data_IF_688205490071
#
_entry.id   IF_688205490071
#
_cell.length_a   1.000
_cell.length_b   1.000
_cell.length_c   1.000
_cell.angle_alpha   90.00
_cell.angle_beta   90.00
_cell.angle_gamma   90.00
#
_symmetry.space_group_name_H-M   'P 1'
#
loop_
_entity.id
_entity.type
_entity.pdbx_description
1 polymer ?
#
# COMPACT_ATOMS: atom_id res chain seq x y z
N UNK A 1 13.18 -33.77 4.26
CA UNK A 1 12.43 -33.13 3.52
C UNK A 1 13.05 -32.25 2.90
N UNK A 2 13.50 -32.53 1.72
CA UNK A 2 13.88 -31.41 0.90
C UNK A 2 13.00 -29.76 0.46
N UNK A 3 13.12 -28.93 1.30
CA UNK A 3 12.22 -27.88 0.89
C UNK A 3 12.69 -27.20 -0.57
N UNK A 4 11.51 -27.13 -1.15
CA UNK A 4 11.22 -26.80 -2.57
C UNK A 4 12.07 -25.28 -2.49
N UNK A 5 13.01 -25.27 -3.75
CA UNK A 5 13.35 -24.25 -3.23
C UNK A 5 12.59 -22.61 -3.98
N UNK A 6 12.58 -21.52 -2.81
CA UNK A 6 11.76 -20.87 -3.20
C UNK A 6 11.90 -19.63 -4.51
N UNK A 7 10.57 -20.24 -5.77
CA UNK A 7 11.15 -19.71 -6.99
C UNK A 7 10.81 -18.53 -7.16
N UNK A 8 9.79 -17.81 -6.04
CA UNK A 8 9.15 -16.67 -6.95
C UNK A 8 10.34 -15.14 -6.90
N UNK A 9 10.98 -14.96 -6.35
CA UNK A 9 12.02 -14.10 -6.62
C UNK A 9 12.74 -14.37 -7.87
N UNK A 10 13.34 -15.22 -8.39
CA UNK A 10 13.28 -15.63 -9.67
C UNK A 10 12.56 -15.63 -10.38
N UNK A 11 11.59 -16.30 -10.23
CA UNK A 11 10.22 -15.89 -11.37
C UNK A 11 9.75 -14.15 -11.60
N UNK A 12 9.87 -13.01 -10.79
CA UNK A 12 9.89 -11.47 -10.79
C UNK A 12 10.84 -11.00 -11.73
N UNK A 13 12.24 -11.86 -11.21
CA UNK A 13 13.50 -11.50 -12.16
C UNK A 13 12.98 -12.01 -13.58
N UNK A 14 12.50 -12.72 -14.03
CA UNK A 14 12.35 -13.37 -15.25
C UNK A 14 11.22 -12.28 -15.65
N UNK A 15 10.50 -11.98 -15.07
CA UNK A 15 9.30 -11.61 -16.10
C UNK A 15 9.78 -10.04 -15.47
N UNK A 16 10.83 -9.40 -15.10
CA UNK A 16 11.07 -8.11 -15.34
C UNK A 16 12.59 -8.61 -16.33
N UNK A 17 13.17 -9.05 -16.84
CA UNK A 17 14.01 -9.60 -17.97
C UNK A 17 13.46 -9.36 -19.10
N UNK A 18 11.93 -9.85 -19.31
CA UNK A 18 11.02 -9.92 -20.65
C UNK A 18 10.90 -8.63 -20.61
N UNK A 19 10.28 -7.85 -19.27
CA UNK A 19 9.94 -6.54 -19.89
C UNK A 19 11.30 -5.62 -20.48
N UNK A 20 12.07 -6.04 -20.12
CA UNK A 20 13.85 -4.95 -19.89
C UNK A 20 14.05 -5.30 -22.02
N UNK A 21 13.36 -6.79 -22.56
CA UNK A 21 14.27 -7.32 -23.56
C UNK A 21 13.31 -6.43 -24.64
N UNK A 22 11.63 -6.06 -24.21
CA UNK A 22 10.65 -5.51 -24.90
C UNK A 22 11.48 -4.12 -24.93
N UNK A 23 11.67 -3.56 -24.26
CA UNK A 23 12.27 -1.80 -23.85
C UNK A 23 13.32 -2.20 -24.79
N UNK A 24 14.08 -2.96 -25.49
CA UNK A 24 15.72 -3.06 -25.84
C UNK A 24 16.27 -2.81 -25.02
N UNK A 25 16.32 -2.88 -23.79
CA UNK A 25 17.49 -2.66 -22.90
C UNK A 25 18.03 -3.98 -22.02
N UNK A 26 19.65 -3.48 -21.59
CA UNK A 26 20.35 -5.07 -21.62
C UNK A 26 20.53 -5.14 -20.08
N UNK A 27 20.58 -4.17 -19.29
CA UNK A 27 20.58 -4.57 -18.00
C UNK A 27 19.82 -3.51 -17.11
N UNK A 28 19.30 -4.09 -15.94
CA UNK A 28 18.66 -2.59 -15.18
C UNK A 28 19.19 -2.65 -13.40
N UNK A 29 19.46 -1.34 -13.24
CA UNK A 29 19.61 -0.62 -12.13
C UNK A 29 18.83 -0.60 -11.22
N UNK A 30 18.40 -1.75 -9.99
CA UNK A 30 17.12 -1.34 -8.89
C UNK A 30 18.31 -0.69 -7.68
N UNK A 31 17.07 0.70 -7.40
CA UNK A 31 17.53 0.99 -6.19
C UNK A 31 16.82 1.48 -5.24
N UNK A 32 15.40 1.49 -6.23
CA UNK A 32 14.08 1.06 -4.62
C UNK A 32 13.97 0.47 -3.99
N UNK A 33 14.38 0.65 -2.24
CA UNK A 33 14.20 -0.65 -1.45
C UNK A 33 13.20 -1.52 -1.69
N UNK A 34 11.48 -1.80 -2.12
CA UNK A 34 10.94 -2.27 -2.25
C UNK A 34 11.06 -3.20 -3.20
N UNK A 35 11.63 -2.68 -4.33
CA UNK A 35 11.79 -2.77 -5.56
C UNK A 35 12.64 -4.62 -5.49
N UNK A 36 13.87 -3.51 -4.89
CA UNK A 36 15.15 -4.26 -3.97
C UNK A 36 14.70 -5.40 -3.50
N UNK A 37 13.37 -5.40 -2.28
CA UNK A 37 12.72 -6.78 -1.45
C UNK A 37 12.27 -7.35 -2.72
N UNK A 38 11.17 -7.11 -3.26
CA UNK A 38 10.74 -7.63 -3.91
C UNK A 38 10.97 -8.70 -5.35
N UNK A 39 12.10 -8.19 -5.53
CA UNK A 39 13.27 -8.98 -6.63
C UNK A 39 14.13 -10.10 -6.08
N UNK A 40 14.54 -9.62 -4.82
CA UNK A 40 15.53 -10.44 -4.20
C UNK A 40 14.92 -11.28 -2.66
N UNK A 41 14.08 -10.70 -2.22
CA UNK A 41 13.96 -10.85 -0.69
C UNK A 41 14.84 -10.09 0.24
N UNK A 42 15.69 -9.06 0.24
CA UNK A 42 16.74 -8.58 0.88
C UNK A 42 15.75 -7.68 1.48
N UNK A 43 15.75 -7.38 2.99
CA UNK A 43 15.11 -6.49 3.84
C UNK A 43 16.11 -5.14 4.55
N UNK A 44 17.02 -5.23 4.03
CA UNK A 44 18.17 -4.20 4.49
C UNK A 44 17.88 -2.80 3.78
N UNK A 45 17.82 -1.67 4.84
CA UNK A 45 17.81 -0.32 4.92
C UNK A 45 18.99 0.25 3.55
N UNK A 46 19.55 -0.74 2.71
CA UNK A 46 20.63 0.01 1.57
C UNK A 46 21.34 -1.32 0.73
N UNK A 47 20.55 -1.17 -0.15
CA UNK A 47 20.67 -2.73 -1.16
C UNK A 47 20.34 -1.57 -2.34
N UNK A 48 20.90 -2.21 -3.56
CA UNK A 48 20.29 -2.32 -5.04
C UNK A 48 20.70 -3.95 -5.62
N UNK A 49 19.68 -4.02 -7.22
CA UNK A 49 20.07 -4.86 -7.92
C UNK A 49 20.41 -4.88 -8.83
N UNK A 50 21.21 -5.41 -9.50
CA UNK A 50 21.34 -5.17 -10.92
C UNK A 50 21.25 -6.61 -11.50
N UNK A 51 20.44 -6.39 -12.44
CA UNK A 51 19.55 -7.55 -13.19
C UNK A 51 19.89 -7.51 -14.53
N UNK A 52 20.74 -8.65 -15.38
CA UNK A 52 20.83 -8.60 -16.63
C UNK A 52 19.64 -9.32 -17.42
N UNK A 53 19.29 -8.82 -18.89
CA UNK A 53 18.56 -9.30 -19.48
C UNK A 53 18.71 -11.35 -19.78
N UNK A 54 19.89 -11.87 -19.60
CA UNK A 54 20.27 -13.49 -19.46
C UNK A 54 19.88 -14.04 -18.15
N UNK A 55 19.30 -12.91 -16.82
CA UNK A 55 18.84 -13.56 -16.26
C UNK A 55 20.03 -13.56 -14.77
N UNK A 56 21.44 -13.16 -15.35
CA UNK A 56 22.47 -12.93 -13.96
C UNK A 56 22.07 -11.53 -13.46
N UNK A 57 22.27 -12.15 -11.64
CA UNK A 57 22.20 -10.89 -11.54
C UNK A 57 23.08 -10.85 -10.38
N UNK A 58 23.27 -9.55 -9.57
CA UNK A 58 23.95 -9.23 -8.65
C UNK A 58 22.86 -8.23 -7.65
N UNK A 59 22.91 -8.42 -6.32
CA UNK A 59 22.80 -8.01 -5.13
C UNK A 59 24.18 -7.45 -4.77
N UNK A 60 23.87 -6.19 -3.88
CA UNK A 60 25.05 -5.03 -3.86
C UNK A 60 24.41 -4.57 -2.21
N UNK A 61 24.95 -4.57 -1.02
CA UNK A 61 24.67 -4.25 0.34
C UNK A 61 25.99 -4.00 0.89
N UNK A 62 25.80 -3.11 2.27
CA UNK A 62 27.31 -2.94 3.14
C UNK A 62 27.58 -3.78 3.87
N UNK A 63 28.77 -3.63 4.93
CA UNK A 63 28.91 -4.16 5.70
C UNK A 63 27.82 -4.26 7.02
N UNK A 64 26.96 -3.52 7.11
CA UNK A 64 26.04 -4.13 8.13
C UNK A 64 24.96 -5.33 8.15
N UNK A 65 25.08 -5.70 6.61
CA UNK A 65 23.93 -6.43 6.34
C UNK A 65 24.99 -7.93 5.89
N UNK A 66 25.90 -8.57 6.62
CA UNK A 66 26.65 -9.25 5.96
C UNK A 66 26.09 -10.37 6.33
N UNK A 67 25.59 -10.68 7.53
CA UNK A 67 24.68 -12.02 8.17
C UNK A 67 23.56 -11.95 7.19
N UNK A 68 22.72 -10.90 7.14
CA UNK A 68 21.43 -10.91 6.85
C UNK A 68 21.43 -11.05 5.20
N UNK A 69 21.94 -10.78 4.36
CA UNK A 69 21.95 -11.04 3.26
C UNK A 69 22.22 -12.11 2.58
N UNK A 70 22.83 -13.11 3.38
CA UNK A 70 23.52 -14.23 3.36
C UNK A 70 22.34 -15.05 3.63
N UNK A 71 21.62 -15.18 4.49
CA UNK A 71 20.04 -15.54 5.25
C UNK A 71 19.20 -15.42 4.28
N UNK A 72 18.98 -13.86 3.74
CA UNK A 72 17.50 -13.69 3.05
C UNK A 72 17.93 -13.89 1.38
N UNK A 73 18.86 -13.82 0.72
CA UNK A 73 19.14 -14.21 -0.53
C UNK A 73 20.52 -14.89 -0.48
N UNK A 74 19.67 -16.31 -1.10
CA UNK A 74 20.73 -17.40 -1.05
C UNK A 74 21.06 -17.32 -2.54
N UNK A 75 19.88 -17.12 -3.68
CA UNK A 75 19.94 -17.22 -4.76
C UNK A 75 20.86 -16.36 -6.08
N UNK A 76 21.58 -15.40 -5.40
CA UNK A 76 22.05 -14.25 -5.72
C UNK A 76 23.42 -14.27 -5.41
N UNK A 77 24.33 -13.52 -6.72
CA UNK A 77 26.01 -13.20 -6.32
C UNK A 77 25.66 -11.97 -5.44
N UNK A 78 26.60 -11.64 -4.12
CA UNK A 78 26.73 -10.82 -3.29
C UNK A 78 27.73 -9.78 -3.75
N UNK A 79 27.65 -8.52 -3.38
CA UNK A 79 28.63 -7.77 -3.47
C UNK A 79 28.32 -6.49 -2.22
N UNK A 80 29.57 -7.03 -1.35
CA UNK A 80 29.59 -5.71 0.08
C UNK A 80 30.59 -4.70 -0.41
N UNK A 81 29.36 -3.67 -0.35
CA UNK A 81 30.19 -2.57 -0.88
C UNK A 81 30.58 -1.44 -0.32
N UNK A 82 32.05 -1.45 -0.20
CA UNK A 82 32.60 0.37 0.53
C UNK A 82 31.97 1.18 0.37
N UNK A 83 31.52 1.60 -0.88
CA UNK A 83 31.10 2.78 -1.39
C UNK A 83 29.35 2.92 -1.60
N UNK A 84 29.01 4.09 -2.29
CA UNK A 84 27.40 3.79 -2.47
C UNK A 84 27.31 2.73 -3.24
N UNK A 85 26.62 1.62 -3.00
CA UNK A 85 26.20 0.33 -3.28
C UNK A 85 25.90 0.63 -4.76
N UNK A 86 25.03 1.69 -5.10
CA UNK A 86 24.25 1.49 -6.50
C UNK A 86 25.46 2.02 -7.31
N UNK A 87 26.63 2.60 -7.16
CA UNK A 87 27.67 3.54 -8.22
C UNK A 87 28.49 2.70 -7.90
N UNK A 88 28.82 1.53 -7.13
CA UNK A 88 29.46 0.58 -6.99
C UNK A 88 29.36 -0.45 -8.48
N UNK A 89 28.14 -1.22 -8.06
CA UNK A 89 27.43 -2.16 -8.87
C UNK A 89 26.82 -1.75 -10.18
N UNK A 90 27.70 -0.42 -10.68
CA UNK A 90 26.85 0.37 -12.36
C UNK A 90 28.70 0.37 -12.55
N UNK A 91 29.60 0.85 -11.91
CA UNK A 91 31.15 0.79 -12.15
C UNK A 91 31.50 -0.42 -12.51
N UNK A 92 31.06 -1.64 -12.21
CA UNK A 92 31.90 -3.27 -12.16
C UNK A 92 30.97 -3.78 -14.07
N UNK A 93 29.97 -2.94 -14.61
CA UNK A 93 29.55 -3.17 -15.67
C UNK A 93 30.47 -3.25 -17.27
N UNK A 94 30.99 -3.97 -17.53
CA UNK A 94 31.82 -4.02 -18.73
C UNK A 94 31.32 -4.26 -20.20
N UNK A 95 31.92 -3.31 -21.35
CA UNK A 95 31.17 -2.99 -22.55
C UNK A 95 30.08 -2.61 -23.08
N UNK A 96 29.99 -1.81 -24.05
CA UNK A 96 28.23 -1.22 -24.28
C UNK A 96 27.37 -2.03 -23.41
N UNK A 97 26.86 -1.34 -23.02
CA UNK A 97 25.38 -1.85 -22.77
C UNK A 97 24.41 -0.21 -22.53
N UNK A 98 23.01 -0.54 -22.74
CA UNK A 98 22.00 0.12 -22.01
C UNK A 98 21.33 -0.21 -20.99
N UNK A 99 21.58 0.77 -19.78
CA UNK A 99 21.43 0.32 -18.62
C UNK A 99 20.21 1.35 -17.85
N UNK A 100 18.97 0.71 -17.81
CA UNK A 100 17.72 1.27 -17.31
C UNK A 100 17.84 1.37 -15.42
N UNK A 101 17.22 2.71 -14.83
CA UNK A 101 17.55 3.39 -13.78
C UNK A 101 16.08 3.72 -13.59
N UNK A 102 15.62 3.64 -12.36
CA UNK A 102 14.00 3.58 -11.91
C UNK A 102 13.75 5.41 -11.68
N UNK A 103 13.22 5.64 -12.95
CA UNK A 103 13.20 7.15 -12.72
C UNK A 103 12.45 8.20 -11.88
N UNK A 104 11.25 7.19 -11.09
CA UNK A 104 10.73 7.37 -10.08
C UNK A 104 10.74 7.55 -9.03
N UNK A 105 11.89 7.06 -8.72
CA UNK A 105 12.86 7.15 -7.32
C UNK A 105 14.28 7.61 -7.34
N UNK A 106 15.42 7.55 -8.32
CA UNK A 106 15.88 8.47 -8.45
C UNK A 106 16.37 10.14 -8.64
N UNK A 107 16.80 10.31 -7.84
CA UNK A 107 17.14 12.05 -7.39
C UNK A 107 17.63 12.56 -8.56
N UNK A 108 17.40 14.01 -9.06
CA UNK A 108 18.61 14.32 -10.28
C UNK A 108 20.04 14.24 -9.52
N UNK A 109 19.92 14.96 -8.24
CA UNK A 109 21.35 14.16 -7.71
C UNK A 109 21.69 13.00 -7.13
N UNK A 110 21.44 11.89 -7.82
CA UNK A 110 21.53 10.59 -7.71
C UNK A 110 22.34 9.92 -9.17
N UNK A 111 21.18 10.76 -9.88
CA UNK A 111 21.19 10.51 -11.58
C UNK A 111 23.01 11.17 -12.00
N UNK A 112 23.10 12.28 -11.50
CA UNK A 112 24.54 13.04 -11.69
C UNK A 112 25.82 11.63 -11.20
N UNK A 113 25.27 11.64 -10.15
CA UNK A 113 26.39 10.44 -9.41
C UNK A 113 26.29 9.32 -10.36
N UNK A 114 25.56 8.67 -10.98
CA UNK A 114 25.72 7.66 -11.24
C UNK A 114 25.93 7.77 -12.78
N UNK A 115 25.94 9.23 -13.47
CA UNK A 115 26.42 9.72 -14.89
C UNK A 115 27.90 9.43 -14.77
N UNK A 116 28.32 10.02 -13.66
CA UNK A 116 29.96 9.94 -13.11
C UNK A 116 30.11 8.51 -13.17
N UNK A 117 30.07 7.67 -12.43
CA UNK A 117 30.12 6.09 -12.38
C UNK A 117 30.13 5.53 -13.24
N UNK A 118 29.29 5.59 -14.09
CA UNK A 118 29.04 4.82 -15.02
C UNK A 118 29.95 4.48 -16.32
N UNK A 119 30.56 3.69 -16.40
CA UNK A 119 31.88 3.48 -18.02
C UNK A 119 31.54 3.98 -18.93
N UNK A 120 32.34 4.41 -20.00
CA UNK A 120 32.39 5.17 -21.19
C UNK A 120 31.34 4.97 -22.05
N UNK A 121 31.34 3.07 -22.06
CA UNK A 121 30.36 2.15 -23.21
C UNK A 121 28.87 2.61 -22.80
N UNK A 122 28.70 2.77 -21.14
CA UNK A 122 27.37 2.45 -20.59
C UNK A 122 26.47 3.63 -20.91
N UNK A 123 25.36 3.49 -21.52
CA UNK A 123 24.39 4.76 -21.85
C UNK A 123 23.10 3.95 -20.36
N UNK A 124 22.98 5.40 -19.80
CA UNK A 124 21.69 5.06 -18.64
C UNK A 124 20.18 6.03 -19.46
N UNK A 125 19.54 4.33 -19.39
CA UNK A 125 18.00 4.86 -19.93
C UNK A 125 16.57 5.26 -19.14
N UNK A 126 16.12 6.20 -18.61
CA UNK A 126 15.53 6.07 -17.48
C UNK A 126 13.75 5.31 -17.99
N UNK A 127 13.29 4.35 -16.47
CA UNK A 127 12.18 3.50 -16.60
C UNK A 127 11.02 4.40 -15.83
N UNK A 128 9.90 4.23 -15.89
CA UNK A 128 9.16 4.18 -14.82
C UNK A 128 7.60 3.14 -15.30
N UNK A 129 7.74 2.77 -13.93
CA UNK A 129 5.80 1.45 -13.59
C UNK A 129 6.32 0.60 -14.63
N UNK A 130 7.34 -0.19 -14.54
CA UNK A 130 8.30 -1.17 -15.45
C UNK A 130 7.80 -2.39 -13.97
N UNK A 131 8.38 -1.99 -12.91
CA UNK A 131 8.66 -2.89 -11.67
C UNK A 131 6.80 -3.06 -10.96
N UNK A 132 6.33 -1.84 -11.33
CA UNK A 132 4.73 -1.78 -10.56
C UNK A 132 4.28 -2.57 -11.42
N UNK A 133 4.40 -2.19 -12.52
CA UNK A 133 2.95 -3.29 -13.47
C UNK A 133 3.17 -4.74 -13.19
N UNK A 134 4.33 -5.63 -13.02
CA UNK A 134 4.55 -6.79 -12.55
C UNK A 134 3.96 -6.81 -10.74
N UNK A 135 4.05 -5.66 -10.34
CA UNK A 135 3.31 -6.32 -8.56
C UNK A 135 2.39 -6.01 -8.57
N UNK A 136 1.31 -5.31 -9.96
CA UNK A 136 -0.18 -5.23 -9.79
C UNK A 136 -0.83 -7.02 -9.55
N UNK A 137 -0.52 -7.61 -9.86
CA UNK A 137 -1.21 -8.93 -10.08
C UNK A 137 -0.44 -9.70 -8.58
N UNK A 138 -0.50 -9.86 -7.50
CA UNK A 138 -0.57 -10.42 -6.35
C UNK A 138 -0.04 -12.09 -6.04
N UNK A 139 0.90 -12.66 -6.32
CA UNK A 139 1.30 -14.04 -6.32
C UNK A 139 0.43 -14.52 -4.42
N UNK A 140 0.56 -15.91 -4.45
CA UNK A 140 -0.55 -16.78 -3.85
C UNK A 140 0.33 -16.08 -2.26
N UNK A 141 1.62 -16.26 -2.17
CA UNK A 141 2.01 -15.46 -0.29
C UNK A 141 1.72 -14.60 -0.28
N UNK A 142 1.94 -13.40 -1.13
CA UNK A 142 1.52 -12.30 -1.26
C UNK A 142 0.28 -11.73 -0.72
N UNK A 143 -0.82 -12.42 -0.98
CA UNK A 143 -2.34 -12.31 -0.77
C UNK A 143 -2.29 -13.20 0.40
N UNK A 144 -1.45 -14.02 1.01
CA UNK A 144 -1.89 -14.75 2.39
C UNK A 144 -0.78 -13.50 3.55
N UNK A 145 -0.10 -12.97 3.02
CA UNK A 145 0.52 -11.73 3.91
C UNK A 145 -0.34 -10.89 3.60
N UNK A 146 -0.92 -10.55 3.16
CA UNK A 146 -2.04 -8.99 3.26
C UNK A 146 -3.49 -9.29 3.98
N UNK A 147 -4.00 -11.00 4.16
CA UNK A 147 -4.23 -11.28 4.51
C UNK A 147 -4.17 -11.78 6.19
N UNK A 148 -3.07 -11.59 6.59
CA UNK A 148 -2.63 -12.04 7.27
C UNK A 148 -2.38 -10.65 8.47
N UNK A 149 -2.00 -9.40 7.74
CA UNK A 149 -1.74 -8.05 8.51
C UNK A 149 -3.08 -7.68 8.54
N UNK A 150 -4.24 -7.51 7.36
CA UNK A 150 -5.48 -7.16 7.59
C UNK A 150 -6.30 -7.69 8.48
N UNK A 151 -6.15 -9.23 8.85
CA UNK A 151 -6.31 -9.81 10.02
C UNK A 151 -5.96 -8.93 11.58
N UNK A 152 -4.80 -8.60 11.85
CA UNK A 152 -3.68 -8.43 12.59
C UNK A 152 -4.32 -7.10 12.90
N UNK A 153 -4.25 -6.12 12.16
CA UNK A 153 -5.27 -4.77 12.23
C UNK A 153 -6.59 -4.76 12.47
N UNK A 154 -7.53 -5.84 11.61
CA UNK A 154 -8.85 -6.22 12.36
C UNK A 154 -8.81 -6.83 13.96
N UNK A 155 -8.21 -7.28 14.41
CA UNK A 155 -8.30 -8.18 15.72
C UNK A 155 -7.53 -6.88 16.78
N UNK A 156 -6.98 -6.12 16.49
CA UNK A 156 -6.26 -5.03 17.43
C UNK A 156 -7.66 -4.02 17.45
N UNK A 157 -7.71 -3.82 16.82
CA UNK A 157 -9.45 -2.77 16.41
C UNK A 157 -10.37 -3.42 17.38
N UNK A 158 -10.81 -4.63 17.04
CA UNK A 158 -12.00 -5.39 18.14
C UNK A 158 -11.59 -5.06 19.23
N UNK A 159 -10.57 -5.68 19.85
CA UNK A 159 -9.89 -5.63 21.25
C UNK A 159 -9.47 -4.18 21.81
N UNK A 160 -9.59 -2.86 21.08
CA UNK A 160 -9.46 -2.04 21.43
C UNK A 160 -11.04 -1.45 21.83
N UNK A 161 -12.11 -1.62 20.75
CA UNK A 161 -13.12 -1.43 21.59
C UNK A 161 -13.94 -2.14 22.41
N UNK A 162 -13.35 -3.11 22.84
CA UNK A 162 -14.08 -4.76 23.63
C UNK A 162 -13.28 -4.06 24.85
N UNK A 163 -12.47 -3.26 24.76
CA UNK A 163 -11.99 -2.77 26.17
C UNK A 163 -12.21 -1.08 26.37
N UNK A 164 -13.22 -0.49 25.70
CA UNK A 164 -13.88 0.61 25.99
C UNK A 164 -13.09 1.45 25.61
N UNK A 165 -12.12 1.40 24.87
CA UNK A 165 -10.73 2.59 24.76
C UNK A 165 -11.13 3.56 23.87
N UNK A 166 -12.45 3.27 22.83
CA UNK A 166 -13.03 4.40 22.22
C UNK A 166 -14.43 5.29 22.89
N UNK A 167 -14.33 6.18 23.75
CA UNK A 167 -14.90 6.63 24.45
C UNK A 167 -14.73 7.95 24.50
N UNK A 168 -16.28 8.64 25.23
CA UNK A 168 -16.09 10.05 25.90
C UNK A 168 -14.91 10.01 26.58
N UNK A 169 -14.48 12.02 26.68
CA UNK A 169 -13.11 11.93 27.44
C UNK A 169 -11.72 11.46 27.37
N UNK A 170 -12.08 10.84 25.92
CA UNK A 170 -10.30 10.23 25.80
C UNK A 170 -10.07 11.19 24.32
N UNK A 171 -8.92 11.52 23.79
CA UNK A 171 -8.06 12.39 23.02
C UNK A 171 -8.37 11.28 21.62
N UNK A 172 -8.45 11.82 20.48
CA UNK A 172 -7.86 11.59 19.48
C UNK A 172 -6.60 10.77 19.55
N UNK A 173 -5.44 11.21 20.14
CA UNK A 173 -4.04 11.17 20.25
C UNK A 173 -3.84 9.68 20.89
N UNK A 174 -4.74 9.69 22.06
CA UNK A 174 -5.01 8.49 23.26
C UNK A 174 -5.86 7.40 22.31
N UNK A 175 -6.58 7.66 21.43
CA UNK A 175 -7.08 6.15 20.73
C UNK A 175 -6.08 5.57 19.51
N UNK A 176 -5.32 6.94 19.03
CA UNK A 176 -4.53 6.15 17.99
C UNK A 176 -3.30 4.89 19.04
N UNK A 177 -2.89 5.74 19.48
CA UNK A 177 -1.37 5.30 20.69
C UNK A 177 -2.37 4.35 21.15
N UNK A 178 -3.60 3.93 21.32
CA UNK A 178 -4.07 2.17 22.34
C UNK A 178 -3.44 1.66 20.69
N UNK A 179 -4.56 1.99 19.49
CA UNK A 179 -4.15 1.13 18.42
C UNK A 179 -2.89 0.56 18.21
N UNK A 180 -2.44 1.56 17.57
CA UNK A 180 -0.81 0.76 17.51
C UNK A 180 -0.23 0.25 18.39
N UNK A 181 -0.42 0.40 19.97
CA UNK A 181 0.16 -0.16 20.32
C UNK A 181 -0.34 -2.09 20.49
N UNK A 182 -1.70 -1.65 20.36
CA UNK A 182 -1.94 -3.65 20.15
C UNK A 182 -1.86 -4.13 19.01
N UNK A 183 -1.91 -3.07 17.72
CA UNK A 183 -1.12 -4.03 16.48
C UNK A 183 0.08 -4.20 16.85
N UNK A 184 1.10 -4.00 17.62
CA UNK A 184 2.57 -4.04 17.77
C UNK A 184 2.40 -5.43 18.50
N UNK A 185 1.42 -5.38 19.48
CA UNK A 185 1.67 -6.43 20.57
C UNK A 185 1.22 -7.75 19.91
N UNK A 186 0.39 -7.66 18.95
CA UNK A 186 -0.06 -8.66 17.95
C UNK A 186 0.95 -9.06 16.82
N UNK A 187 1.95 -8.40 16.67
CA UNK A 187 3.12 -8.32 15.93
C UNK A 187 3.33 -7.62 14.66
N UNK A 188 2.72 -6.94 14.34
CA UNK A 188 2.85 -6.09 13.43
C UNK A 188 4.40 -4.74 13.71
N UNK A 189 5.02 -4.58 12.76
CA UNK A 189 6.71 -4.26 12.86
C UNK A 189 6.11 -2.84 13.45
N UNK A 190 5.14 -1.99 12.83
CA UNK A 190 4.68 -1.14 12.95
C UNK A 190 3.17 -0.51 12.57
N UNK A 191 2.86 0.67 12.71
CA UNK A 191 1.47 1.02 11.64
C UNK A 191 1.76 1.59 10.16
N UNK A 192 1.06 0.72 9.02
CA UNK A 192 0.97 1.10 7.53
C UNK A 192 1.28 2.64 7.67
N UNK A 193 0.86 3.62 8.09
CA UNK A 193 0.61 5.41 8.07
C UNK A 193 0.67 5.51 9.41
N UNK A 194 0.30 7.33 9.28
CA UNK A 194 0.00 7.56 10.66
C UNK A 194 -0.94 7.19 11.37
N UNK A 195 -1.85 6.47 12.14
CA UNK A 195 -3.52 6.38 12.29
C UNK A 195 -3.50 7.58 12.79
N UNK A 196 -5.09 7.59 11.89
CA UNK A 196 -6.17 8.97 11.54
C UNK A 196 -6.91 8.47 12.78
N UNK A 197 -7.14 9.70 13.75
CA UNK A 197 -8.78 9.61 14.16
C UNK A 197 -9.29 10.84 14.50
N UNK A 198 -10.14 10.92 13.69
CA UNK A 198 -11.08 12.12 13.17
C UNK A 198 -12.46 12.62 14.38
N UNK A 199 -12.32 12.96 14.84
CA UNK A 199 -13.50 13.18 15.91
C UNK A 199 -14.55 14.58 15.67
N UNK A 200 -15.66 14.31 15.62
CA UNK A 200 -17.08 15.29 15.81
C UNK A 200 -16.00 16.38 13.90
N UNK A 201 -15.91 17.70 14.70
CA UNK A 201 -15.56 18.24 13.37
C UNK A 201 -14.57 18.35 12.55
N UNK A 202 -13.66 17.23 13.19
CA UNK A 202 -12.24 16.92 12.41
C UNK A 202 -12.76 15.73 11.67
N UNK A 203 -13.67 15.01 11.79
CA UNK A 203 -14.26 13.93 10.79
C UNK A 203 -14.70 14.38 9.91
N UNK A 204 -14.54 15.57 9.50
CA UNK A 204 -14.62 16.59 8.27
C UNK A 204 -13.46 17.02 7.74
N UNK A 205 -12.47 16.30 8.15
CA UNK A 205 -11.08 16.20 6.98
C UNK A 205 -10.44 15.22 6.66
N UNK A 206 -10.40 14.65 5.33
CA UNK A 206 -9.76 13.31 5.35
C UNK A 206 -8.68 12.79 5.92
N UNK A 207 -7.95 13.52 5.72
CA UNK A 207 -6.29 13.53 6.18
C UNK A 207 -5.83 14.08 7.66
N UNK A 208 -6.79 14.00 8.57
CA UNK A 208 -6.51 14.65 9.96
C UNK A 208 -5.39 13.87 11.10
N UNK A 209 -4.56 14.50 11.04
CA UNK A 209 -3.53 13.90 11.91
C UNK A 209 -4.26 14.04 13.75
N UNK A 210 -4.12 12.91 14.40
CA UNK A 210 -4.84 12.70 15.50
C UNK A 210 -4.29 13.40 16.75
N UNK A 211 -4.73 14.45 17.42
CA UNK A 211 -4.49 15.32 17.95
C UNK A 211 -5.32 15.17 19.16
N UNK A 212 -5.03 16.67 20.30
CA UNK A 212 -5.56 16.44 21.32
C UNK A 212 -7.01 16.66 21.83
N UNK A 213 -7.85 16.89 20.61
CA UNK A 213 -9.42 16.85 20.57
C UNK A 213 -10.17 15.98 21.22
N UNK A 214 -10.89 15.97 23.02
CA UNK A 214 -11.27 15.26 23.17
C UNK A 214 -12.67 14.47 22.56
N UNK A 215 -12.76 13.06 22.61
CA UNK A 215 -14.18 12.68 22.17
C UNK A 215 -15.14 13.51 22.79
N UNK A 216 -16.21 13.55 22.24
CA UNK A 216 -17.81 14.29 22.78
C UNK A 216 -18.80 13.56 22.57
N UNK A 217 -19.67 13.02 23.55
CA UNK A 217 -21.27 12.92 23.51
C UNK A 217 -21.99 13.75 22.05
N UNK A 218 -22.42 12.26 21.35
CA UNK A 218 -22.87 12.98 19.80
C UNK A 218 -21.81 12.74 18.69
N UNK A 219 -20.32 12.79 18.81
CA UNK A 219 -19.50 12.82 17.90
C UNK A 219 -19.51 11.30 16.77
N UNK A 220 -19.08 11.78 15.87
CA UNK A 220 -18.55 10.56 14.58
C UNK A 220 -17.17 10.92 15.02
N UNK A 221 -16.98 9.49 14.97
CA UNK A 221 -15.43 9.29 14.90
C UNK A 221 -15.02 8.28 14.02
N UNK A 222 -14.41 9.02 13.04
CA UNK A 222 -13.50 8.24 11.69
C UNK A 222 -12.26 7.59 12.23
N UNK A 223 -11.86 6.58 11.91
CA UNK A 223 -10.56 5.79 12.22
C UNK A 223 -10.53 5.14 11.29
N UNK A 224 -9.32 5.71 10.44
CA UNK A 224 -8.78 4.79 9.86
C UNK A 224 -6.87 4.62 9.87
N UNK A 225 -6.75 3.12 9.55
CA UNK A 225 -5.88 2.74 10.31
C UNK A 225 -5.13 1.23 8.88
N UNK A 226 -3.80 0.91 9.33
CA UNK A 226 -3.16 0.00 9.21
C UNK A 226 -2.23 -0.74 9.89
N UNK A 227 -1.97 -1.96 9.45
CA UNK A 227 -0.93 -2.24 10.13
C UNK A 227 0.44 -2.76 9.27
N UNK A 228 1.61 -2.52 9.16
CA UNK A 228 2.40 -3.30 8.40
C UNK A 228 3.82 -4.39 9.27
N UNK A 229 3.79 -5.75 8.78
CA UNK A 229 4.20 -6.71 8.78
C UNK A 229 5.06 -7.54 7.32
N UNK A 230 6.53 -7.66 7.25
CA UNK A 230 7.16 -8.07 6.56
C UNK A 230 7.29 -7.69 5.18
N UNK A 231 7.19 -6.79 5.06
CA UNK A 231 6.99 -5.32 4.05
C UNK A 231 5.47 -5.49 3.35
N UNK A 232 4.28 -5.70 4.10
CA UNK A 232 3.16 -5.88 3.67
C UNK A 232 2.26 -4.56 4.76
N UNK A 233 1.84 -3.99 3.66
CA UNK A 233 0.60 -3.02 4.49
C UNK A 233 -0.99 -3.26 4.43
N UNK A 234 -2.01 -3.12 5.72
CA UNK A 234 -3.04 -3.37 5.02
C UNK A 234 -3.75 -2.03 5.54
N UNK A 235 -4.72 -1.88 5.33
CA UNK A 235 -5.96 -0.37 4.64
C UNK A 235 -6.95 -0.80 5.65
N UNK A 236 -7.84 -0.16 6.60
CA UNK A 236 -9.12 -0.26 6.63
C UNK A 236 -9.46 1.04 7.69
N UNK A 237 -10.56 2.23 7.00
CA UNK A 237 -11.66 2.85 7.88
C UNK A 237 -13.02 2.23 8.67
N UNK A 238 -12.96 2.80 9.27
CA UNK A 238 -14.23 2.32 10.11
C UNK A 238 -14.94 4.09 11.07
N UNK A 239 -15.88 4.40 11.00
CA UNK A 239 -16.56 5.22 11.02
C UNK A 239 -17.30 4.88 12.68
N UNK A 240 -17.27 5.01 13.95
CA UNK A 240 -18.14 4.73 15.03
C UNK A 240 -18.87 6.48 15.81
N UNK A 241 -19.96 6.15 16.78
CA UNK A 241 -20.61 7.07 17.13
C UNK A 241 -20.15 7.08 18.41
N UNK A 242 -20.26 8.33 19.62
CA UNK A 242 -20.04 8.75 20.86
C UNK A 242 -21.49 8.82 21.26
N UNK A 243 -21.80 7.48 21.20
CA UNK A 243 -23.28 7.85 22.14
C UNK A 243 -24.32 7.89 21.22
N UNK A 244 -25.57 8.62 21.05
CA UNK A 244 -26.24 8.93 19.66
C UNK A 244 -26.04 10.05 18.97
N UNK A 245 -25.42 9.94 17.45
CA UNK A 245 -25.47 10.80 16.82
C UNK A 245 -26.09 12.03 16.10
N UNK A 246 -26.62 12.74 15.88
CA UNK A 246 -26.72 13.77 15.21
C UNK A 246 -28.07 13.17 13.89
N UNK A 247 -28.86 13.18 13.80
CA UNK A 247 -29.60 12.80 12.15
C UNK A 247 -29.08 13.15 11.08
N UNK A 248 -28.73 14.35 10.62
CA UNK A 248 -27.70 14.51 8.86
C UNK A 248 -26.72 13.52 9.90
N UNK A 249 -26.14 13.34 10.50
CA UNK A 249 -24.66 12.41 10.78
C UNK A 249 -24.72 10.99 10.23
N UNK A 250 -25.78 10.30 10.86
CA UNK A 250 -26.82 9.08 10.84
C UNK A 250 -26.68 8.94 9.30
N UNK A 251 -27.44 10.06 8.63
CA UNK A 251 -27.80 9.84 7.15
C UNK A 251 -26.76 9.69 6.30
N UNK A 252 -25.77 10.84 6.35
CA UNK A 252 -24.60 10.66 5.72
C UNK A 252 -23.57 9.37 5.52
N UNK A 253 -23.90 8.61 7.46
CA UNK A 253 -23.26 7.37 7.23
C UNK A 253 -23.96 6.43 6.71
N UNK A 254 -25.12 6.12 6.20
CA UNK A 254 -25.97 5.16 5.66
C UNK A 254 -25.87 5.57 3.71
N UNK A 255 -25.34 7.19 3.43
CA UNK A 255 -25.61 7.21 2.08
C UNK A 255 -23.65 6.51 1.79
N UNK A 256 -22.70 6.44 2.78
CA UNK A 256 -21.42 6.20 2.76
C UNK A 256 -21.69 4.80 2.68
N UNK A 257 -22.38 3.95 3.38
CA UNK A 257 -22.31 2.87 3.68
C UNK A 257 -22.72 2.16 2.43
N UNK A 258 -23.97 2.80 1.91
CA UNK A 258 -24.29 1.98 0.86
C UNK A 258 -23.72 2.07 -0.85
N UNK A 259 -22.63 3.63 -0.96
CA UNK A 259 -21.84 3.83 -1.72
C UNK A 259 -20.49 2.70 -1.70
N UNK A 260 -20.50 2.28 -0.46
CA UNK A 260 -18.96 1.57 -0.10
C UNK A 260 -19.64 -0.05 -0.74
N UNK A 261 -20.54 -0.72 -0.45
CA UNK A 261 -21.24 -1.62 -1.02
C UNK A 261 -21.47 -1.80 -2.01
N UNK A 262 -22.03 -0.72 -3.05
CA UNK A 262 -21.70 -0.84 -4.43
C UNK A 262 -20.44 -1.07 -5.30
N UNK A 263 -19.44 0.28 -4.25
CA UNK A 263 -18.21 -0.21 -5.16
C UNK A 263 -17.61 -1.41 -4.86
N UNK A 264 -17.86 -2.21 -3.63
CA UNK A 264 -17.21 -3.58 -3.62
C UNK A 264 -17.78 -4.26 -4.45
N UNK A 265 -19.57 -4.83 -4.49
CA UNK A 265 -20.14 -4.99 -5.88
C UNK A 265 -19.83 -4.87 -7.24
N UNK A 266 -19.23 -3.70 -7.58
CA UNK A 266 -18.72 -3.31 -8.93
C UNK A 266 -17.33 -3.75 -8.96
N UNK A 267 -16.20 -4.27 -7.63
CA UNK A 267 -15.12 -5.02 -8.13
C UNK A 267 -14.93 -6.08 -8.71
N UNK A 268 -15.33 -6.46 -10.10
CA UNK A 268 -15.00 -7.87 -10.17
C UNK A 268 -14.50 -7.76 -11.43
N UNK A 269 -13.61 -8.97 -11.90
CA UNK A 269 -12.87 -9.00 -13.03
C UNK A 269 -13.09 -8.70 -14.14
N UNK A 270 -12.30 -7.71 -15.31
CA UNK A 270 -13.15 -7.29 -16.26
C UNK A 270 -13.65 -5.57 -15.77
N UNK A 271 -13.81 -5.58 -15.10
CA UNK A 271 -14.48 -3.97 -14.57
C UNK A 271 -13.71 -2.88 -14.84
N UNK A 272 -13.92 -1.59 -15.53
CA UNK A 272 -13.17 -0.97 -15.65
C UNK A 272 -12.97 0.30 -14.42
N UNK A 273 -11.59 0.55 -14.08
CA UNK A 273 -11.40 0.93 -12.93
C UNK A 273 -12.09 2.54 -12.15
N UNK A 274 -12.70 3.07 -13.41
CA UNK A 274 -13.44 4.61 -13.68
C UNK A 274 -14.72 3.99 -13.06
N UNK A 275 -15.31 2.62 -13.87
CA UNK A 275 -16.16 2.11 -13.49
C UNK A 275 -16.92 2.16 -12.11
N UNK A 276 -15.36 1.49 -11.31
CA UNK A 276 -15.58 1.03 -9.65
C UNK A 276 -15.47 2.29 -9.18
N UNK A 277 -14.73 3.64 -9.75
CA UNK A 277 -14.98 4.85 -8.79
C UNK A 277 -17.04 4.95 -9.26
N UNK A 278 -17.16 5.33 -10.01
CA UNK A 278 -18.43 5.10 -10.62
C UNK A 278 -20.14 4.73 -9.20
N UNK A 279 -19.97 3.90 -9.46
CA UNK A 279 -20.88 2.62 -8.50
C UNK A 279 -20.93 3.54 -7.24
N UNK A 280 -19.78 3.43 -6.65
CA UNK A 280 -19.95 4.74 -5.18
C UNK A 280 -20.16 5.67 -4.98
N UNK A 281 -19.67 6.85 -6.06
CA UNK A 281 -19.63 8.05 -6.38
C UNK A 281 -20.92 8.59 -6.99
N UNK A 282 -22.03 7.43 -7.75
CA UNK A 282 -23.08 7.88 -8.04
C UNK A 282 -24.23 7.69 -7.09
N UNK A 283 -23.86 6.69 -6.04
CA UNK A 283 -24.98 6.83 -5.14
C UNK A 283 -24.44 8.19 -4.25
N UNK A 284 -23.55 8.75 -3.93
CA UNK A 284 -23.48 10.46 -3.24
C UNK A 284 -23.65 11.17 -3.72
N UNK A 285 -23.53 11.40 -5.00
CA UNK A 285 -24.21 11.92 -6.22
C UNK A 285 -25.17 12.26 -5.73
N UNK A 286 -26.50 10.69 -6.14
CA UNK A 286 -27.96 11.35 -5.62
C UNK A 286 -28.27 11.19 -4.83
N UNK A 287 -27.67 11.35 -3.81
CA UNK A 287 -28.13 11.30 -2.36
C UNK A 287 -27.60 13.14 -2.07
N UNK A 288 -27.19 14.10 -2.97
CA UNK A 288 -27.21 15.54 -3.22
C UNK A 288 -25.47 15.49 -2.09
N UNK A 289 -24.64 14.85 -1.60
CA UNK A 289 -23.65 14.91 -1.54
C UNK A 289 -22.34 14.92 -2.48
N UNK A 290 -22.12 14.94 -3.54
CA UNK A 290 -21.35 14.42 -4.76
C UNK A 290 -20.18 15.68 -4.49
N UNK A 291 -20.22 17.15 -4.10
CA UNK A 291 -19.42 17.83 -4.17
C UNK A 291 -18.34 17.43 -2.30
N UNK A 292 -18.82 16.69 -1.57
CA UNK A 292 -18.34 16.21 -0.35
C UNK A 292 -17.32 15.37 -0.46
N UNK A 293 -17.46 14.43 -1.91
CA UNK A 293 -16.63 13.13 -1.88
C UNK A 293 -14.88 13.48 -3.15
N UNK A 294 -14.38 14.18 -1.97
CA UNK A 294 -13.65 14.72 -2.65
C UNK A 294 -11.94 13.90 -3.18
N UNK A 295 -11.71 12.72 -2.93
CA UNK A 295 -10.73 11.82 -3.33
C UNK A 295 -11.38 10.49 -4.43
N UNK A 296 -10.58 9.91 -4.42
CA UNK A 296 -10.95 8.68 -4.98
C UNK A 296 -11.29 7.51 -4.51
N UNK A 297 -12.19 6.63 -5.03
CA UNK A 297 -12.57 5.16 -4.30
C UNK A 297 -12.24 4.50 -3.61
N UNK A 298 -10.25 4.43 -4.30
CA UNK A 298 -9.67 3.35 -3.51
C UNK A 298 -8.85 3.35 -4.65
N UNK A 299 -7.34 2.49 -3.48
CA UNK A 299 -6.33 1.94 -4.39
C UNK A 299 -5.71 0.92 -4.48
N UNK A 300 -4.72 0.41 -4.84
CA UNK A 300 -3.73 -0.48 -4.92
C UNK A 300 -3.46 -0.98 -3.14
N UNK A 301 -2.59 -2.14 -2.92
CA UNK A 301 -1.92 -2.39 -1.84
C UNK A 301 -1.20 -3.45 -1.91
N UNK A 302 -0.31 -3.01 -1.18
CA UNK A 302 1.02 -4.21 -1.23
C UNK A 302 1.87 -3.51 -0.30
N UNK A 303 3.17 -3.93 -1.03
CA UNK A 303 4.38 -3.30 -0.32
C UNK A 303 4.21 -1.85 -0.22
N UNK A 304 3.88 -1.26 -0.58
CA UNK A 304 3.23 0.44 -0.27
C UNK A 304 1.61 0.62 -0.16
N UNK A 305 1.82 1.22 0.62
CA UNK A 305 0.25 1.53 1.34
C UNK A 305 -1.03 2.37 -0.11
N UNK A 306 -0.09 2.78 -0.56
CA UNK A 306 -0.79 3.28 -2.29
C UNK A 306 -0.11 3.15 -3.69
N UNK A 307 -0.65 1.80 -4.02
CA UNK A 307 0.12 1.18 -5.47
C UNK A 307 -0.91 1.13 -6.24
N UNK A 308 -0.90 0.92 -7.70
CA UNK A 308 -1.54 0.51 -8.81
C UNK A 308 -2.18 -0.63 -8.40
N UNK A 309 -3.73 -0.74 -8.41
CA UNK A 309 -4.87 0.00 -9.69
C UNK A 309 -5.12 1.15 -8.92
N UNK A 310 -5.57 2.45 -9.31
CA UNK A 310 -6.76 3.26 -8.87
C UNK A 310 -8.24 3.22 -9.61
N UNK A 311 -8.78 3.38 -8.80
CA UNK A 311 -10.11 3.18 -8.76
C UNK A 311 -10.56 4.61 -8.48
N UNK A 312 -10.59 5.46 -9.79
CA UNK A 312 -10.50 6.96 -9.73
C UNK A 312 -11.11 7.25 -11.08
N UNK A 313 -12.11 8.37 -11.00
CA UNK A 313 -12.82 9.02 -12.58
C UNK A 313 -11.96 9.68 -12.74
N UNK A 314 -10.52 10.19 -12.31
CA UNK A 314 -9.63 11.12 -13.29
C UNK A 314 -8.13 9.98 -13.35
N UNK A 315 -7.95 9.38 -12.70
CA UNK A 315 -6.49 8.21 -12.93
C UNK A 315 -6.49 7.38 -12.69
N UNK A 316 -8.05 6.32 -12.95
CA UNK A 316 -8.53 5.04 -13.29
C UNK A 316 -7.67 4.76 -14.88
N UNK A 317 -7.28 4.27 -15.08
CA UNK A 317 -6.71 3.21 -16.38
C UNK A 317 -7.01 1.60 -15.85
N UNK A 318 -7.09 1.57 -17.24
CA UNK A 318 -7.74 -0.64 -17.25
C UNK A 318 -8.60 -0.89 -16.50
N UNK A 319 -8.81 -1.94 -16.16
CA UNK A 319 -9.90 -2.89 -15.67
C UNK A 319 -9.23 -3.83 -14.80
N UNK A 320 -9.88 -4.34 -13.50
CA UNK A 320 -9.54 -5.42 -12.84
C UNK A 320 -9.58 -6.53 -13.40
N UNK A 321 -8.43 -7.17 -12.21
CA UNK A 321 -7.51 -8.79 -12.82
C UNK A 321 -7.73 -9.75 -11.33
N UNK A 322 -8.27 -10.81 -11.62
CA UNK A 322 -7.57 -11.61 -10.26
C UNK A 322 -6.24 -11.23 -9.80
N UNK A 323 -6.55 -10.83 -8.70
CA UNK A 323 -4.87 -11.36 -7.92
C UNK A 323 -4.22 -9.89 -7.31
N UNK A 324 -5.32 -8.79 -8.31
CA UNK A 324 -5.29 -7.59 -7.81
C UNK A 324 -5.63 -7.12 -6.32
N UNK A 325 -5.56 -6.09 -5.47
CA UNK A 325 -5.64 -5.74 -4.67
C UNK A 325 -6.17 -4.31 -4.51
N UNK A 326 -7.15 -3.83 -3.80
CA UNK A 326 -8.20 -2.70 -4.04
C UNK A 326 -8.80 -2.19 -2.58
N UNK A 327 -8.41 -0.91 -2.62
CA UNK A 327 -9.47 -0.67 -1.18
C UNK A 327 -10.51 -0.13 -1.59
N UNK A 328 -11.68 -0.10 -1.05
CA UNK A 328 -12.53 0.86 -1.28
C UNK A 328 -13.33 1.53 -0.39
N UNK A 329 -13.65 3.00 -0.26
CA UNK A 329 -13.62 4.29 0.16
C UNK A 329 -13.80 5.04 0.57
N UNK A 330 -15.05 5.17 0.01
CA UNK A 330 -15.45 6.47 -0.37
C UNK A 330 -16.09 7.32 1.46
N UNK A 331 -16.36 8.69 0.71
CA UNK A 331 -16.57 9.65 2.01
C UNK A 331 -17.15 10.56 2.07
N UNK A 332 -17.86 10.88 2.79
CA UNK A 332 -18.31 12.43 2.90
C UNK A 332 -18.04 13.42 3.89
N UNK A 333 -17.34 14.31 3.46
CA UNK A 333 -16.37 15.73 4.53
C UNK A 333 -17.66 16.76 4.53
N UNK A 334 -18.35 17.32 5.36
CA UNK A 334 -18.92 18.41 5.36
C UNK A 334 -18.47 19.41 6.30
N UNK A 335 -17.85 20.51 6.07
CA UNK A 335 -16.89 21.60 6.71
C UNK A 335 -18.10 21.60 7.49
N UNK A 336 -17.07 21.94 8.92
CA UNK A 336 -17.83 22.18 10.17
C UNK A 336 -19.16 21.14 10.60
N UNK A 337 -19.53 20.19 9.99
CA UNK A 337 -20.35 19.19 10.99
C UNK A 337 -20.21 17.72 11.25
N UNK A 338 -18.80 17.47 10.32
CA UNK A 338 -18.50 16.04 10.42
C UNK A 338 -18.22 15.32 8.92
N UNK A 339 -17.74 14.13 8.94
CA UNK A 339 -17.51 13.42 7.73
C UNK A 339 -17.23 11.73 8.44
N UNK A 340 -17.58 11.11 6.87
CA UNK A 340 -17.87 9.74 7.04
C UNK A 340 -17.01 9.17 6.19
N UNK A 341 -16.42 7.95 6.58
CA UNK A 341 -15.63 7.09 5.72
C UNK A 341 -15.38 5.82 5.94
N UNK A 342 -15.92 5.05 5.32
CA UNK A 342 -15.91 3.22 5.64
C UNK A 342 -15.12 2.90 4.42
N UNK A 343 -14.14 1.86 4.81
CA UNK A 343 -13.42 1.59 3.57
C UNK A 343 -13.01 -0.34 4.23
N UNK A 344 -12.92 -0.73 3.27
CA UNK A 344 -12.60 -2.51 3.45
C UNK A 344 -11.01 -2.83 2.15
N UNK A 345 -10.06 -3.42 2.64
CA UNK A 345 -9.00 -3.64 1.28
C UNK A 345 -9.69 -5.42 0.61
N UNK A 346 -9.86 -4.94 -0.72
CA UNK A 346 -10.52 -6.75 -1.24
C UNK A 346 -9.22 -7.06 -1.83
N UNK A 347 -9.25 -8.48 -2.31
CA UNK A 347 -8.14 -9.15 -3.35
C UNK A 347 -9.09 -9.59 -4.38
N UNK A 348 -9.44 -9.03 -5.81
CA UNK A 348 -10.02 -9.59 -6.92
C UNK A 348 -9.86 -10.75 -7.12
N UNK A 349 -10.79 -11.47 -7.48
CA UNK A 349 -10.97 -12.87 -7.61
C UNK A 349 -12.01 -12.94 -9.01
N UNK A 350 -11.64 -14.36 -9.20
CA UNK A 350 -12.50 -15.01 -10.26
C UNK A 350 -13.93 -15.19 -9.55
N UNK A 351 -15.15 -14.16 -10.10
CA UNK A 351 -16.12 -13.69 -9.59
C UNK A 351 -16.19 -12.46 -8.50
N UNK A 352 -16.94 -12.45 -7.14
CA UNK A 352 -16.76 -12.08 -6.43
C UNK A 352 -15.71 -11.82 -5.67
N UNK A 353 -15.09 -10.29 -5.04
CA UNK A 353 -13.93 -10.25 -4.74
C UNK A 353 -14.05 -10.24 -3.28
N UNK A 354 -13.11 -10.81 -2.61
CA UNK A 354 -12.92 -11.53 -0.80
C UNK A 354 -12.04 -10.11 -0.19
N UNK A 355 -13.08 -9.99 0.61
CA UNK A 355 -13.41 -8.65 1.60
C UNK A 355 -11.97 -9.31 2.43
N UNK A 356 -10.79 -8.56 2.67
CA UNK A 356 -9.92 -9.19 3.83
C UNK A 356 -9.99 -8.37 4.88
N UNK A 357 -10.57 -7.04 4.92
CA UNK A 357 -10.33 -6.41 6.49
C UNK A 357 -12.28 -6.81 7.24
N UNK A 358 -11.77 -7.75 8.10
CA UNK A 358 -12.75 -8.28 8.85
C UNK A 358 -13.59 -7.70 9.92
N UNK A 359 -13.59 -6.56 10.22
CA UNK A 359 -14.67 -5.57 10.98
C UNK A 359 -15.77 -5.08 10.53
N UNK A 360 -16.55 -5.39 11.19
CA UNK A 360 -18.36 -5.26 10.64
C UNK A 360 -18.29 -3.60 10.18
N UNK A 361 -19.36 -3.48 9.34
CA UNK A 361 -19.41 -2.17 8.72
C UNK A 361 -20.61 -1.40 8.99
N UNK A 362 -21.53 -1.59 10.10
CA UNK A 362 -23.05 -0.97 10.98
C UNK A 362 -22.20 -0.29 11.58
N UNK A 363 -23.02 1.22 11.84
CA UNK A 363 -22.91 1.98 12.78
C UNK A 363 -22.61 1.55 14.03
N UNK A 364 -21.56 1.44 14.42
CA UNK A 364 -21.46 0.64 16.23
C UNK A 364 -21.34 2.33 16.98
N UNK A 365 -22.13 2.02 17.88
CA UNK A 365 -22.59 3.07 19.07
C UNK A 365 -21.69 2.65 20.30
N UNK A 366 -20.62 3.47 21.03
CA UNK A 366 -19.79 3.29 21.94
C UNK A 366 -19.92 4.21 22.78
#
# INVERSE_FOLDING_TARGET
>A
MTMLADTRFSNRRRALAAQLAALRIDTVLVTHLKHVRYLSNFSGSNGAVLLNKDLSATIATDGRYLTQIEEEVPDLEKLIATKAVDLELLSRITGPRRVAFEADFVSVKQLEALQEAAPEDVTLVPISGVIEEIRLRKDPLELERLRGVAALASQAFEDMLAAGEVAAGRSERQVAADLEYRMRVLGAEHPSFDTIVASGPNSAKPHHGAGDRILEQGDLVTIDFGAHDRGFNSDMTRTLAIGQPDPFLKEIYDVVLAAQLAGVEASTPGTPLTDVDAAARDVINDAGYGEYFVHSTGHGIGLDVHEAPYASNRTGTGELEPGMTLTIEPGIYVPGRGGVRIEDTLIIREGAPEIITKVGKELRIV
#
